data_IF_787003200503
#
_entry.id   IF_787003200503
#
_cell.length_a   1.000
_cell.length_b   1.000
_cell.length_c   1.000
_cell.angle_alpha   90.00
_cell.angle_beta   90.00
_cell.angle_gamma   90.00
#
_symmetry.space_group_name_H-M   'P 1'
#
loop_
_entity.id
_entity.type
_entity.pdbx_description
1 polymer ?
#
# COMPACT_ATOMS: atom_id res chain seq x y z
N UNK A 1 -4.66 2.49 -2.71
CA UNK A 1 -3.40 1.25 -3.20
C UNK A 1 -3.68 0.07 -4.37
N UNK A 2 -4.99 -0.41 -4.49
CA UNK A 2 -4.68 -2.06 -5.31
C UNK A 2 -4.15 -1.39 -6.86
N UNK A 3 -5.06 -0.17 -7.09
CA UNK A 3 -5.38 0.39 -8.43
C UNK A 3 -3.77 0.93 -8.80
N UNK A 4 -3.04 1.21 -8.04
CA UNK A 4 -1.05 1.32 -8.23
C UNK A 4 -0.35 0.50 -8.36
N UNK A 5 -1.07 -0.83 -7.57
CA UNK A 5 -0.41 -1.86 -7.28
C UNK A 5 -0.51 -2.77 -9.02
N UNK A 6 -1.83 -2.75 -9.20
CA UNK A 6 -2.59 -3.46 -10.81
C UNK A 6 -1.60 -2.41 -11.67
N UNK A 7 -1.61 -1.22 -11.33
CA UNK A 7 -0.99 -0.47 -12.36
C UNK A 7 0.25 -0.42 -13.01
N UNK A 8 1.07 -0.99 -11.81
CA UNK A 8 2.04 -1.76 -11.83
C UNK A 8 2.59 -2.11 -12.82
N UNK A 9 1.67 -3.55 -12.37
CA UNK A 9 1.60 -5.07 -12.85
C UNK A 9 1.26 -4.89 -14.55
N UNK A 10 0.38 -3.89 -14.65
CA UNK A 10 0.27 -3.55 -16.21
C UNK A 10 1.19 -3.00 -17.17
N UNK A 11 1.49 -1.88 -16.65
CA UNK A 11 3.07 -1.31 -17.11
C UNK A 11 3.97 -2.29 -17.36
N UNK A 12 4.43 -3.44 -16.56
CA UNK A 12 5.41 -4.79 -17.11
C UNK A 12 4.67 -5.79 -17.75
N UNK A 13 3.26 -5.36 -18.39
CA UNK A 13 2.66 -6.33 -19.22
C UNK A 13 1.99 -7.34 -18.64
N UNK A 14 1.09 -7.85 -17.25
CA UNK A 14 0.93 -8.45 -16.30
C UNK A 14 -0.47 -8.12 -16.46
N UNK A 15 -1.42 -8.72 -17.10
CA UNK A 15 -2.54 -8.39 -17.20
C UNK A 15 -4.04 -9.22 -16.78
N UNK A 16 -3.08 -10.43 -15.53
CA UNK A 16 -4.45 -11.23 -14.98
C UNK A 16 -3.84 -11.26 -13.97
N UNK A 17 -4.84 -11.20 -13.17
CA UNK A 17 -4.68 -10.47 -11.42
C UNK A 17 -5.40 -11.38 -10.58
N UNK A 18 -5.08 -12.31 -9.62
CA UNK A 18 -5.66 -12.84 -8.35
C UNK A 18 -5.64 -12.09 -7.40
N UNK A 19 -6.59 -11.59 -6.82
CA UNK A 19 -6.59 -11.18 -5.57
C UNK A 19 -7.47 -12.04 -4.29
N UNK A 20 -6.44 -12.29 -3.64
CA UNK A 20 -6.43 -13.19 -2.35
C UNK A 20 -7.21 -12.15 -1.86
N UNK A 21 -7.92 -12.51 -0.74
CA UNK A 21 -9.15 -11.88 -0.29
C UNK A 21 -9.56 -12.62 1.17
N UNK A 22 -8.93 -11.90 2.38
CA UNK A 22 -9.86 -12.76 3.77
C UNK A 22 -10.28 -11.53 4.31
N UNK A 23 -10.17 -10.37 4.54
CA UNK A 23 -10.87 -9.17 5.03
C UNK A 23 -11.98 -8.02 4.10
N UNK A 24 -12.67 -8.42 4.75
CA UNK A 24 -13.79 -7.33 3.52
C UNK A 24 -14.41 -7.43 1.86
N UNK A 25 -13.73 -8.71 1.50
CA UNK A 25 -13.99 -9.10 -0.04
C UNK A 25 -15.17 -8.43 -0.71
N UNK A 26 -16.23 -7.72 0.00
CA UNK A 26 -17.18 -7.45 -0.66
C UNK A 26 -17.26 -5.83 -1.13
N UNK A 27 -16.16 -5.43 -0.02
CA UNK A 27 -15.61 -3.85 -0.69
C UNK A 27 -14.81 -4.27 -2.06
N UNK A 28 -13.68 -4.75 -1.95
CA UNK A 28 -13.29 -5.19 -3.56
C UNK A 28 -14.32 -5.44 -4.61
N UNK A 29 -15.15 -6.51 -4.53
CA UNK A 29 -16.03 -6.66 -5.40
C UNK A 29 -17.11 -5.92 -5.99
N UNK A 30 -17.33 -4.54 -4.78
CA UNK A 30 -18.49 -3.79 -4.96
C UNK A 30 -17.35 -2.44 -5.87
N UNK A 31 -16.24 -2.33 -5.65
CA UNK A 31 -15.29 -1.79 -5.88
C UNK A 31 -15.15 -1.49 -7.68
N UNK A 32 -14.93 -2.89 -8.15
CA UNK A 32 -14.48 -3.12 -9.11
C UNK A 32 -15.31 -4.67 -9.77
N UNK A 33 -16.94 -4.00 -9.90
CA UNK A 33 -17.88 -5.22 -10.33
C UNK A 33 -17.59 -5.91 -11.81
N UNK A 34 -16.73 -5.05 -12.36
CA UNK A 34 -16.82 -5.88 -13.43
C UNK A 34 -15.38 -6.39 -13.61
N UNK A 35 -14.78 -6.75 -12.65
CA UNK A 35 -13.97 -7.47 -12.78
C UNK A 35 -12.84 -7.29 -13.20
N UNK A 36 -12.74 -5.90 -13.26
CA UNK A 36 -11.16 -4.88 -13.86
C UNK A 36 -11.11 -3.86 -13.43
N UNK A 37 -9.79 -3.74 -13.49
CA UNK A 37 -8.69 -2.45 -12.82
C UNK A 37 -7.66 -2.10 -13.39
N UNK A 38 -7.59 -0.99 -13.75
CA UNK A 38 -6.15 -0.32 -14.50
C UNK A 38 -5.56 -1.09 -15.59
N UNK A 39 -6.80 -1.74 -15.99
CA UNK A 39 -6.63 -2.52 -17.44
C UNK A 39 -6.22 -3.53 -17.10
N UNK A 40 -6.46 -4.61 -16.31
CA UNK A 40 -6.30 -5.84 -15.69
C UNK A 40 -7.53 -6.36 -15.78
N UNK A 41 -7.60 -7.97 -15.87
CA UNK A 41 -8.99 -8.58 -14.97
C UNK A 41 -8.32 -8.68 -14.08
N UNK A 42 -9.29 -9.20 -13.06
CA UNK A 42 -9.00 -9.36 -11.79
C UNK A 42 -10.12 -10.89 -11.97
N UNK A 43 -9.46 -11.80 -10.62
CA UNK A 43 -10.04 -12.93 -10.35
C UNK A 43 -10.08 -12.76 -8.63
N UNK A 44 -11.42 -12.92 -8.13
CA UNK A 44 -11.33 -13.00 -6.69
C UNK A 44 -11.33 -14.11 -6.27
N UNK A 45 -10.40 -14.78 -5.50
CA UNK A 45 -10.01 -15.88 -4.13
C UNK A 45 -10.58 -15.20 -3.20
N UNK A 46 -11.15 -16.11 -2.11
CA UNK A 46 -12.24 -15.76 -1.05
C UNK A 46 -11.62 -16.64 0.13
N UNK A 47 -10.69 -15.96 0.99
CA UNK A 47 -10.12 -17.59 2.06
C UNK A 47 -11.60 -17.78 3.23
N UNK A 48 -11.79 -18.76 3.36
CA UNK A 48 -12.89 -18.91 4.29
C UNK A 48 -12.60 -18.45 5.97
N UNK A 49 -11.03 -18.66 6.13
CA UNK A 49 -10.09 -18.61 7.18
C UNK A 49 -8.98 -18.60 6.73
N UNK A 50 -8.15 -17.38 7.51
CA UNK A 50 -7.14 -17.14 7.56
C UNK A 50 -6.29 -18.19 7.44
N UNK A 51 -5.10 -17.99 6.34
CA UNK A 51 -4.16 -19.07 5.84
C UNK A 51 -2.99 -18.46 6.45
N UNK A 52 -2.65 -17.80 6.41
CA UNK A 52 -1.14 -16.99 6.37
C UNK A 52 -0.61 -16.71 5.06
N UNK A 53 0.52 -15.97 4.96
CA UNK A 53 0.92 -15.50 3.15
C UNK A 53 1.17 -16.88 2.75
N UNK A 54 2.15 -18.20 3.17
CA UNK A 54 2.55 -19.19 1.94
C UNK A 54 0.98 -19.95 2.13
N UNK A 55 -0.55 -19.99 3.05
CA UNK A 55 -1.24 -20.67 2.49
C UNK A 55 -2.33 -20.28 1.53
N UNK A 56 -2.52 -18.85 1.94
CA UNK A 56 -3.05 -17.57 0.96
C UNK A 56 -2.12 -17.91 -0.50
N UNK A 57 -1.03 -17.73 -0.79
CA UNK A 57 -0.50 -17.99 -2.08
C UNK A 57 -0.93 -19.10 -2.92
N UNK A 58 -0.59 -20.47 -1.96
CA UNK A 58 -1.17 -21.79 -2.56
C UNK A 58 -2.56 -21.86 -2.60
N UNK A 59 -3.80 -21.44 -1.96
CA UNK A 59 -4.70 -21.39 -2.01
C UNK A 59 -5.40 -20.65 -3.22
N UNK A 60 -4.63 -19.39 -3.50
CA UNK A 60 -5.11 -18.79 -4.75
C UNK A 60 -4.58 -18.96 -5.56
N UNK A 61 -3.46 -19.47 -5.75
CA UNK A 61 -2.92 -20.29 -6.83
C UNK A 61 -3.42 -21.66 -7.85
N UNK A 62 -4.20 -22.22 -6.91
CA UNK A 62 -4.74 -23.79 -6.29
C UNK A 62 -6.01 -23.31 -7.18
N UNK A 63 -6.88 -22.05 -6.67
CA UNK A 63 -8.27 -22.48 -7.36
C UNK A 63 -8.27 -21.35 -8.39
N UNK A 64 -7.21 -20.45 -9.23
CA UNK A 64 -6.62 -19.63 -9.81
C UNK A 64 -6.05 -20.80 -11.17
N UNK A 65 -5.85 -22.09 -10.79
CA UNK A 65 -5.74 -22.94 -11.82
C UNK A 65 -4.10 -22.50 -12.08
N UNK A 66 -3.05 -21.74 -11.44
CA UNK A 66 -1.94 -21.48 -12.19
C UNK A 66 -1.08 -22.15 -11.99
N UNK A 67 -0.34 -22.70 -13.23
CA UNK A 67 0.32 -23.55 -13.37
C UNK A 67 1.60 -23.85 -14.22
N UNK A 68 1.93 -22.24 -14.37
CA UNK A 68 3.10 -21.91 -14.51
C UNK A 68 3.70 -20.34 -13.84
N UNK A 69 5.25 -19.86 -14.14
CA UNK A 69 5.76 -19.17 -13.42
C UNK A 69 4.97 -17.94 -12.86
N UNK A 70 5.08 -17.55 -11.73
CA UNK A 70 3.93 -16.07 -11.62
C UNK A 70 4.49 -15.21 -10.83
N UNK A 71 3.97 -14.08 -10.43
CA UNK A 71 4.26 -12.88 -9.29
C UNK A 71 3.46 -12.84 -8.00
N UNK A 72 4.02 -12.95 -7.07
CA UNK A 72 3.23 -12.47 -5.61
C UNK A 72 3.70 -11.35 -5.61
N UNK A 73 2.57 -10.42 -4.68
CA UNK A 73 2.82 -8.62 -4.24
C UNK A 73 2.44 -9.01 -3.25
N UNK A 74 2.95 -8.00 -2.15
CA UNK A 74 1.45 -7.39 -0.89
C UNK A 74 0.75 -6.33 -1.40
N UNK A 75 -0.06 -6.79 -1.41
CA UNK A 75 -1.39 -5.48 -1.80
C UNK A 75 -0.91 -3.86 -1.03
N UNK A 76 -0.77 -3.74 0.26
CA UNK A 76 -0.24 -2.60 0.63
C UNK A 76 1.39 -2.17 0.11
N UNK A 77 2.52 -2.64 -0.17
CA UNK A 77 3.43 -2.20 -0.94
C UNK A 77 3.36 -1.27 -2.18
N UNK A 78 4.04 0.04 -1.94
CA UNK A 78 4.21 0.61 -2.78
C UNK A 78 5.49 0.99 -3.61
N UNK A 79 5.91 0.45 -4.95
CA UNK A 79 7.31 0.34 -5.12
C UNK A 79 7.25 0.94 -6.71
N UNK A 80 8.15 0.78 -7.31
CA UNK A 80 8.90 1.39 -8.56
C UNK A 80 9.84 0.45 -9.36
N UNK A 81 9.89 -0.95 -8.11
CA UNK A 81 10.08 -1.91 -8.67
C UNK A 81 10.26 -2.63 -9.80
N UNK A 82 11.21 -2.58 -11.09
CA UNK A 82 11.34 -3.35 -12.01
C UNK A 82 10.87 -4.57 -11.87
N UNK A 83 9.88 -4.99 -12.61
CA UNK A 83 9.33 -6.32 -12.31
C UNK A 83 9.63 -7.24 -13.35
N UNK A 84 9.89 -6.36 -14.59
CA UNK A 84 10.32 -7.45 -15.99
C UNK A 84 11.64 -7.77 -15.56
N UNK A 85 12.39 -6.49 -15.11
CA UNK A 85 14.38 -7.20 -14.62
C UNK A 85 13.91 -8.52 -13.31
N UNK A 86 13.36 -8.10 -12.09
CA UNK A 86 13.03 -9.41 -11.56
C UNK A 86 12.44 -11.42 -12.06
N UNK A 87 11.71 -11.15 -13.19
CA UNK A 87 11.46 -12.04 -14.03
C UNK A 87 12.51 -12.57 -14.86
N UNK A 88 13.74 -11.59 -15.43
CA UNK A 88 14.47 -11.82 -15.85
C UNK A 88 15.56 -12.67 -14.91
N UNK A 89 15.61 -12.29 -13.71
CA UNK A 89 16.61 -12.19 -12.85
C UNK A 89 16.06 -14.13 -12.50
N UNK A 90 14.90 -14.18 -12.16
CA UNK A 90 14.44 -15.24 -11.78
C UNK A 90 15.14 -16.31 -12.68
N UNK A 91 14.94 -16.44 -14.14
CA UNK A 91 14.68 -17.18 -15.03
C UNK A 91 16.70 -17.71 -15.48
N UNK A 92 16.88 -16.60 -15.19
CA UNK A 92 18.49 -16.56 -15.40
C UNK A 92 19.21 -17.41 -14.29
N UNK A 93 18.55 -17.55 -12.68
CA UNK A 93 19.19 -18.05 -11.99
C UNK A 93 18.73 -19.45 -11.74
N UNK A 94 17.02 -19.64 -12.20
CA UNK A 94 16.74 -21.36 -12.09
C UNK A 94 16.14 -21.75 -10.73
N UNK A 95 16.50 -20.73 -9.77
CA UNK A 95 15.50 -21.06 -8.66
C UNK A 95 14.20 -21.46 -8.34
N UNK A 96 13.58 -21.92 -6.98
CA UNK A 96 11.90 -22.14 -6.96
C UNK A 96 11.19 -20.59 -6.89
N UNK A 97 12.53 -20.00 -6.37
CA UNK A 97 11.60 -18.65 -5.97
C UNK A 97 12.75 -17.61 -6.18
N UNK A 98 12.26 -16.59 -6.46
CA UNK A 98 12.95 -15.15 -6.12
C UNK A 98 12.28 -13.81 -5.34
N UNK A 99 12.78 -13.86 -4.66
CA UNK A 99 12.70 -12.07 -3.89
C UNK A 99 12.85 -11.02 -4.02
N UNK A 100 12.42 -9.55 -4.45
CA UNK A 100 12.73 -8.39 -4.16
C UNK A 100 13.31 -8.29 -3.11
N UNK A 101 14.37 -7.34 -3.02
CA UNK A 101 14.99 -6.54 -1.83
C UNK A 101 14.92 -5.36 -1.63
N UNK A 102 14.42 -4.49 -0.95
CA UNK A 102 15.04 -3.09 -0.06
C UNK A 102 15.86 -2.99 0.70
N UNK A 103 16.86 -1.87 0.81
CA UNK A 103 17.46 -1.63 1.55
C UNK A 103 16.88 -0.63 2.51
N UNK A 104 17.08 -0.53 3.96
CA UNK A 104 15.74 0.01 4.62
C UNK A 104 16.72 0.47 6.06
N UNK A 105 16.69 1.71 6.49
CA UNK A 105 17.52 2.50 7.75
C UNK A 105 17.66 1.17 9.40
N UNK A 106 16.15 0.60 9.11
CA UNK A 106 16.06 -0.23 10.33
C UNK A 106 15.27 -1.46 9.77
N UNK A 107 16.12 -2.57 9.85
CA UNK A 107 15.36 -3.61 9.21
C UNK A 107 15.23 -4.24 10.35
N UNK A 108 14.27 -3.78 11.70
CA UNK A 108 14.50 -4.85 12.66
C UNK A 108 12.74 -5.18 12.83
N UNK A 109 11.78 -4.36 11.62
CA UNK A 109 10.62 -4.82 11.92
C UNK A 109 10.23 -5.89 10.70
N UNK A 110 11.03 -6.22 9.54
CA UNK A 110 10.98 -6.96 8.90
C UNK A 110 12.10 -8.46 8.24
N UNK A 111 11.59 -9.28 7.64
CA UNK A 111 12.29 -9.93 7.04
C UNK A 111 13.72 -9.50 6.74
N UNK A 112 14.82 -9.68 7.14
CA UNK A 112 16.48 -9.59 7.09
C UNK A 112 16.61 -10.68 5.89
N UNK A 113 17.21 -10.24 5.18
CA UNK A 113 18.02 -11.30 3.90
C UNK A 113 19.44 -11.12 3.35
N UNK A 114 20.38 -12.12 3.73
CA UNK A 114 21.81 -12.49 3.50
C UNK A 114 21.78 -13.03 2.45
N UNK A 115 22.48 -12.35 1.09
CA UNK A 115 22.56 -13.22 -0.04
C UNK A 115 23.92 -13.00 -0.28
N UNK A 116 24.68 -14.10 -1.47
CA UNK A 116 25.83 -14.51 -1.40
C UNK A 116 26.29 -13.97 -2.66
N UNK A 117 27.38 -14.44 -3.28
CA UNK A 117 27.22 -14.75 -4.93
C UNK A 117 26.13 -14.58 -5.75
N UNK A 118 25.84 -14.16 -6.87
CA UNK A 118 24.62 -14.35 -7.55
C UNK A 118 23.46 -13.88 -7.03
N UNK A 119 23.27 -13.87 -5.73
CA UNK A 119 22.18 -13.48 -5.38
C UNK A 119 21.31 -14.81 -4.62
N UNK A 120 22.34 -15.68 -5.16
CA UNK A 120 21.39 -16.68 -3.82
C UNK A 120 21.38 -16.81 -2.16
N UNK A 121 19.95 -16.76 -1.79
CA UNK A 121 20.08 -16.54 -0.27
C UNK A 121 20.65 -17.30 0.78
N UNK A 122 21.67 -16.93 1.51
CA UNK A 122 22.03 -17.54 2.47
C UNK A 122 21.52 -17.71 3.86
N UNK A 123 20.96 -16.94 4.09
CA UNK A 123 20.11 -16.64 5.30
C UNK A 123 18.83 -15.59 5.35
N UNK A 124 17.71 -16.07 5.89
CA UNK A 124 16.75 -15.30 6.12
C UNK A 124 16.15 -15.24 7.30
N UNK A 125 15.94 -14.24 8.16
CA UNK A 125 15.71 -14.18 9.56
C UNK A 125 14.39 -13.17 9.49
N UNK A 126 13.48 -13.67 9.96
CA UNK A 126 12.37 -12.89 10.34
C UNK A 126 12.41 -12.27 11.32
N UNK A 127 12.51 -10.92 11.91
CA UNK A 127 12.28 -10.07 12.74
C UNK A 127 13.26 -9.79 13.58
N UNK A 128 14.56 -9.45 13.16
CA UNK A 128 15.49 -9.57 13.90
C UNK A 128 15.20 -8.46 15.30
N UNK A 129 15.81 -9.12 16.48
CA UNK A 129 16.09 -8.44 17.90
C UNK A 129 16.69 -6.61 17.26
N UNK A 130 16.83 -5.33 17.77
CA UNK A 130 17.13 -4.61 16.63
C UNK A 130 18.49 -4.32 17.35
N UNK A 131 19.12 -3.79 16.13
CA UNK A 131 20.54 -3.67 16.41
C UNK A 131 21.21 -4.87 16.00
N UNK A 132 20.86 -6.54 16.04
CA UNK A 132 21.22 -7.54 15.56
C UNK A 132 21.53 -7.60 13.82
N UNK A 133 20.82 -7.09 13.07
CA UNK A 133 20.48 -7.38 11.76
C UNK A 133 21.94 -7.59 10.94
N UNK A 134 22.49 -8.92 10.76
CA UNK A 134 23.37 -8.53 9.64
C UNK A 134 23.32 -8.00 8.60
N UNK A 135 21.94 -7.47 7.72
CA UNK A 135 22.34 -7.17 6.55
C UNK A 135 20.99 -5.45 6.56
N UNK A 136 20.98 -4.82 5.92
CA UNK A 136 19.93 -4.05 5.74
C UNK A 136 18.84 -4.32 4.86
N UNK A 137 19.06 -5.24 4.28
CA UNK A 137 18.11 -5.69 3.24
C UNK A 137 17.27 -6.47 3.32
N UNK A 138 15.88 -6.26 3.29
CA UNK A 138 15.18 -6.91 3.96
C UNK A 138 14.00 -7.57 2.69
N UNK A 139 13.06 -8.60 2.66
CA UNK A 139 11.98 -8.56 2.13
C UNK A 139 11.31 -7.89 1.51
N UNK A 140 11.30 -7.29 -0.19
CA UNK A 140 9.93 -6.29 0.01
C UNK A 140 8.99 -6.75 -0.90
N UNK A 141 8.48 -7.73 -0.17
CA UNK A 141 6.55 -8.34 -0.34
C UNK A 141 6.70 -8.46 -1.81
N UNK A 142 7.57 -8.88 -2.38
CA UNK A 142 7.16 -8.71 -4.27
C UNK A 142 8.25 -10.63 -4.66
N UNK A 143 7.42 -10.99 -5.16
CA UNK A 143 7.97 -12.37 -5.44
C UNK A 143 8.25 -13.22 -6.97
N UNK A 144 9.07 -13.80 -7.05
CA UNK A 144 8.61 -15.01 -8.82
C UNK A 144 9.05 -16.08 -8.52
N UNK A 145 7.58 -17.24 -8.09
CA UNK A 145 7.46 -18.26 -8.15
C UNK A 145 7.45 -19.68 -9.30
N UNK A 146 7.60 -20.66 -9.09
CA UNK A 146 7.56 -21.30 -9.91
C UNK A 146 6.36 -22.12 -9.10
N UNK A 147 5.36 -23.20 -9.81
CA UNK A 147 4.84 -23.82 -9.46
C UNK A 147 5.29 -24.97 -8.17
N UNK A 148 6.30 -25.73 -8.30
CA UNK A 148 7.09 -26.07 -7.68
C UNK A 148 7.11 -25.64 -6.35
N UNK A 149 7.01 -24.60 -6.03
CA UNK A 149 7.20 -23.71 -4.20
C UNK A 149 5.42 -24.31 -3.77
N UNK A 150 4.22 -24.16 -4.68
CA UNK A 150 3.09 -24.64 -4.13
C UNK A 150 3.41 -26.16 -3.37
N UNK A 151 3.89 -26.93 -4.17
CA UNK A 151 4.42 -28.32 -3.27
C UNK A 151 4.62 -27.94 -1.94
N UNK A 152 5.80 -27.51 -1.64
CA UNK A 152 6.32 -27.45 -0.46
C UNK A 152 5.56 -26.45 0.60
N UNK A 153 4.45 -26.07 0.31
CA UNK A 153 3.22 -25.59 1.23
C UNK A 153 2.14 -26.87 1.72
N UNK A 154 1.92 -26.54 2.93
CA UNK A 154 1.01 -27.96 3.38
C UNK A 154 -0.42 -27.40 2.89
N UNK A 155 -0.83 -28.77 2.42
CA UNK A 155 -2.06 -28.34 1.76
C UNK A 155 -3.33 -27.49 2.53
N UNK A 156 -3.38 -27.85 4.16
CA UNK A 156 -4.08 -27.21 4.59
C UNK A 156 -3.41 -26.35 6.03
N UNK A 157 -4.09 -25.62 6.82
CA UNK A 157 -3.92 -24.89 7.88
C UNK A 157 -2.80 -23.89 7.73
N UNK A 158 -2.60 -22.75 8.69
CA UNK A 158 -1.78 -21.41 8.56
C UNK A 158 -0.40 -21.90 8.06
N UNK A 159 0.17 -21.37 6.78
CA UNK A 159 1.31 -21.36 7.09
C UNK A 159 1.86 -20.48 6.48
N UNK A 160 3.38 -19.96 7.37
CA UNK A 160 3.81 -18.24 7.32
C UNK A 160 4.80 -18.61 5.90
N UNK A 161 4.96 -18.32 4.99
CA UNK A 161 6.26 -17.88 3.61
C UNK A 161 7.63 -17.81 4.14
N UNK A 162 7.80 -16.65 5.40
CA UNK A 162 8.84 -16.46 5.65
C UNK A 162 9.41 -17.28 6.60
N UNK A 163 8.64 -18.05 7.65
CA UNK A 163 8.96 -18.53 8.64
C UNK A 163 9.06 -20.07 8.04
N UNK A 164 8.38 -20.44 7.24
CA UNK A 164 8.89 -22.05 6.90
C UNK A 164 8.93 -22.19 5.02
N UNK A 165 8.31 -21.67 4.12
CA UNK A 165 9.15 -21.77 2.84
C UNK A 165 10.15 -21.40 2.75
N UNK A 166 10.42 -19.96 2.93
CA UNK A 166 11.60 -19.47 2.31
C UNK A 166 13.16 -20.22 2.96
N UNK A 167 12.80 -20.38 4.64
CA UNK A 167 14.08 -21.21 5.34
C UNK A 167 14.54 -22.46 4.58
N UNK A 168 13.11 -23.24 4.38
CA UNK A 168 13.28 -24.36 3.58
C UNK A 168 14.17 -24.22 1.65
N UNK A 169 13.46 -23.24 1.40
CA UNK A 169 14.29 -23.16 -0.24
C UNK A 169 15.81 -22.46 -0.17
N UNK A 170 15.99 -21.89 1.52
CA UNK A 170 17.25 -21.76 1.43
C UNK A 170 18.01 -22.72 1.75
N UNK A 171 17.97 -23.60 2.40
CA UNK A 171 18.53 -25.02 2.93
C UNK A 171 18.77 -26.02 1.24
N UNK A 172 17.86 -25.87 0.81
CA UNK A 172 17.62 -26.44 -0.79
C UNK A 172 18.50 -25.89 -1.76
N UNK A 173 19.42 -24.59 -1.30
CA UNK A 173 20.07 -23.80 -2.09
C UNK A 173 18.77 -22.87 -3.59
N UNK A 174 17.72 -23.02 -3.63
CA UNK A 174 16.52 -23.07 -4.09
C UNK A 174 16.10 -21.29 -4.38
N UNK A 175 16.53 -20.58 -3.31
CA UNK A 175 16.09 -19.38 -2.85
C UNK A 175 17.09 -18.26 -3.66
N UNK A 176 16.64 -17.22 -4.11
CA UNK A 176 17.69 -16.13 -5.16
C UNK A 176 16.76 -14.74 -4.59
N UNK A 177 17.25 -13.54 -4.32
CA UNK A 177 16.88 -12.51 -4.51
C UNK A 177 17.60 -11.20 -5.44
N UNK A 178 17.10 -10.34 -5.77
CA UNK A 178 17.38 -9.36 -6.38
C UNK A 178 17.52 -7.90 -5.53
N UNK A 179 18.19 -7.10 -5.54
CA UNK A 179 18.31 -6.10 -4.78
C UNK A 179 18.08 -4.99 -5.72
N UNK A 180 16.89 -4.09 -5.28
CA UNK A 180 16.62 -2.59 -5.87
C UNK A 180 17.08 -1.54 -5.10
N UNK A 181 17.61 -0.67 -5.63
CA UNK A 181 17.60 1.10 -4.95
C UNK A 181 16.70 1.51 -5.09
N UNK A 182 14.94 1.69 -5.53
CA UNK A 182 13.93 2.20 -6.39
C UNK A 182 13.22 2.83 -4.66
N UNK A 183 12.08 3.50 -5.18
CA UNK A 183 11.42 3.52 -3.94
C UNK A 183 10.53 2.57 -3.77
N UNK A 184 10.54 2.46 -2.76
CA UNK A 184 9.96 1.23 -1.93
C UNK A 184 9.19 1.60 -0.54
N UNK A 185 7.94 1.26 -0.47
CA UNK A 185 7.21 1.85 1.15
C UNK A 185 6.14 0.56 1.26
N UNK A 186 5.93 0.47 2.13
CA UNK A 186 5.33 -0.72 3.36
C UNK A 186 4.38 0.33 3.42
N UNK A 187 2.38 0.49 3.62
CA UNK A 187 1.65 1.47 3.86
C UNK A 187 0.49 0.74 4.65
N UNK A 188 1.32 -0.18 5.54
CA UNK A 188 0.16 -0.94 6.53
C UNK A 188 -0.20 -0.55 7.63
N UNK A 189 0.32 1.12 7.91
CA UNK A 189 -0.01 1.90 9.25
C UNK A 189 -0.80 3.30 8.21
N UNK A 190 -0.94 4.02 9.33
CA UNK A 190 -1.59 5.38 8.99
C UNK A 190 -0.88 6.29 8.85
N UNK A 191 0.38 6.45 9.69
CA UNK A 191 1.48 6.98 9.32
C UNK A 191 2.18 6.68 7.74
N UNK A 192 2.09 5.35 7.49
CA UNK A 192 2.97 5.53 6.39
C UNK A 192 1.88 5.78 5.06
N UNK A 193 0.84 5.21 5.34
CA UNK A 193 -0.31 5.38 4.43
C UNK A 193 -0.40 7.13 4.20
N UNK A 194 -0.33 8.03 4.98
CA UNK A 194 0.30 9.53 4.63
C UNK A 194 1.32 9.91 4.25
N UNK A 195 2.37 8.83 4.76
CA UNK A 195 3.72 9.11 4.04
C UNK A 195 3.47 8.86 2.95
N UNK A 196 3.32 8.02 2.17
CA UNK A 196 2.78 7.91 0.58
C UNK A 196 2.29 8.29 -0.12
N UNK A 197 1.35 8.94 0.41
CA UNK A 197 0.17 9.89 -0.21
C UNK A 197 0.98 11.30 -0.46
N UNK A 198 1.82 11.52 0.62
CA UNK A 198 3.13 12.79 0.51
C UNK A 198 4.12 13.01 -0.77
N UNK A 199 4.65 11.80 -0.96
CA UNK A 199 5.95 10.72 -1.69
C UNK A 199 5.14 10.84 -2.75
N UNK A 200 3.76 10.62 -2.77
CA UNK A 200 3.25 11.15 -4.51
C UNK A 200 3.31 12.92 -4.73
N UNK A 201 3.14 13.50 -3.49
CA UNK A 201 2.75 14.75 -4.19
C UNK A 201 4.20 15.84 -4.40
N UNK A 202 4.74 15.58 -3.34
CA UNK A 202 6.01 16.50 -3.21
C UNK A 202 7.19 16.24 -4.33
N UNK A 203 6.48 15.09 -5.63
CA UNK A 203 7.48 14.72 -6.65
C UNK A 203 8.72 13.90 -6.51
N UNK A 204 8.87 13.20 -5.39
CA UNK A 204 9.59 12.02 -5.27
C UNK A 204 9.34 10.50 -6.15
N UNK A 205 8.15 10.78 -6.70
CA UNK A 205 7.61 9.87 -7.89
C UNK A 205 7.20 10.83 -8.92
N UNK A 206 7.94 10.72 -10.21
CA UNK A 206 7.43 11.29 -11.54
C UNK A 206 5.94 11.27 -11.81
N UNK A 207 5.44 12.74 -12.28
CA UNK A 207 4.29 12.69 -13.11
C UNK A 207 3.06 13.11 -12.00
N UNK A 208 1.86 12.67 -12.48
CA UNK A 208 0.94 13.55 -11.72
C UNK A 208 0.53 12.32 -10.88
N UNK A 209 -0.07 13.17 -9.36
CA UNK A 209 -0.64 12.23 -8.27
C UNK A 209 -1.79 11.30 -8.42
N UNK A 210 -2.48 11.91 -9.91
CA UNK A 210 -3.57 10.99 -10.19
C UNK A 210 -3.55 11.02 -11.99
N UNK A 211 -4.06 10.45 -12.69
CA UNK A 211 -4.49 10.98 -14.04
C UNK A 211 -5.42 12.46 -14.42
N UNK A 212 -5.30 12.85 -14.89
CA UNK A 212 -5.96 14.36 -15.23
C UNK A 212 -5.98 15.41 -14.42
N UNK A 213 -5.14 14.69 -13.55
CA UNK A 213 -4.94 16.12 -12.12
C UNK A 213 -4.54 17.03 -13.05
N UNK A 214 -4.16 18.58 -12.50
CA UNK A 214 -3.26 19.20 -12.62
C UNK A 214 -2.97 20.23 -11.85
N UNK A 215 -1.77 20.62 -12.24
CA UNK A 215 -0.67 21.29 -11.01
C UNK A 215 -1.66 22.68 -10.73
N UNK A 216 -1.48 23.25 -8.93
CA UNK A 216 -2.27 24.72 -9.18
C UNK A 216 -0.85 24.81 -7.98
N UNK A 217 -1.16 26.25 -7.83
CA UNK A 217 -0.11 27.02 -7.09
C UNK A 217 -0.05 26.37 -5.83
N UNK A 218 1.33 26.30 -4.99
CA UNK A 218 1.52 26.07 -3.99
C UNK A 218 2.71 24.46 -4.39
N UNK A 219 2.68 23.99 -5.50
CA UNK A 219 3.33 22.92 -5.76
C UNK A 219 2.22 21.98 -5.76
N UNK A 220 0.73 22.08 -5.46
CA UNK A 220 -0.23 21.52 -4.98
C UNK A 220 -1.30 20.64 -6.77
N UNK A 221 -2.05 19.62 -6.62
CA UNK A 221 -2.48 19.45 -7.93
C UNK A 221 -4.25 19.27 -7.11
N UNK A 222 -5.09 19.48 -8.60
CA UNK A 222 -6.57 19.25 -8.11
C UNK A 222 -6.91 18.86 -9.37
N UNK A 223 -8.07 17.94 -9.34
CA UNK A 223 -8.80 17.56 -10.58
C UNK A 223 -9.76 19.01 -11.07
N UNK A 224 -10.20 18.32 -12.43
CA UNK A 224 -10.66 19.83 -12.91
C UNK A 224 -12.37 21.05 -12.56
N UNK A 225 -12.87 19.93 -11.31
CA UNK A 225 -13.85 20.56 -11.21
C UNK A 225 -14.26 20.66 -9.63
N UNK A 226 -12.75 20.32 -8.89
CA UNK A 226 -12.33 20.81 -7.63
C UNK A 226 -12.40 22.32 -7.08
N UNK A 227 -12.58 22.33 -6.38
CA UNK A 227 -12.93 24.23 -5.58
C UNK A 227 -11.95 24.24 -5.03
N UNK A 228 -10.69 25.08 -5.04
CA UNK A 228 -9.99 25.68 -4.12
C UNK A 228 -10.05 27.10 -3.91
N UNK A 229 -10.94 27.64 -2.55
CA UNK A 229 -10.36 28.86 -2.75
C UNK A 229 -10.01 29.49 -1.22
N UNK A 230 -9.23 28.21 -0.46
CA UNK A 230 -8.33 28.80 0.83
C UNK A 230 -6.55 28.75 0.08
N UNK A 231 -5.89 28.04 1.00
CA UNK A 231 -4.02 27.94 0.24
C UNK A 231 -4.10 26.59 0.76
N UNK A 232 -3.82 25.67 -0.54
CA UNK A 232 -2.94 24.55 -0.56
C UNK A 232 -1.73 24.38 -1.34
N UNK A 233 -0.61 23.84 -0.54
CA UNK A 233 0.49 23.50 -0.09
C UNK A 233 1.09 22.05 -0.77
N UNK A 234 1.88 21.33 -1.42
CA UNK A 234 2.15 20.09 -1.52
C UNK A 234 0.80 19.32 -0.97
N UNK A 235 0.05 19.26 -1.76
CA UNK A 235 -1.63 18.70 -1.79
C UNK A 235 -2.08 18.45 -2.67
N UNK A 236 -3.10 17.54 -2.49
CA UNK A 236 -4.04 17.16 -3.96
C UNK A 236 -5.51 17.17 -3.43
N UNK A 237 -6.40 17.91 -4.14
CA UNK A 237 -7.69 17.86 -4.01
C UNK A 237 -8.70 17.18 -5.23
N UNK A 238 -9.28 16.32 -4.65
CA UNK A 238 -9.94 15.36 -5.78
C UNK A 238 -11.61 15.87 -6.14
N UNK A 239 -11.58 15.04 -7.12
CA UNK A 239 -13.07 15.29 -8.10
C UNK A 239 -14.05 15.89 -7.08
N UNK A 240 -14.44 17.18 -7.61
CA UNK A 240 -16.04 17.91 -6.41
C UNK A 240 -15.18 17.58 -5.13
N UNK A 241 -14.15 18.14 -5.17
CA UNK A 241 -13.87 18.17 -3.21
C UNK A 241 -13.57 19.82 -3.61
N UNK A 242 -13.88 20.32 -2.74
CA UNK A 242 -13.75 21.63 -2.09
C UNK A 242 -12.75 22.57 -0.92
N UNK A 243 -12.32 22.82 -0.90
CA UNK A 243 -11.40 24.05 0.06
C UNK A 243 -11.87 25.24 0.18
N UNK A 244 -12.17 25.63 1.38
CA UNK A 244 -13.18 26.58 1.53
C UNK A 244 -12.06 27.81 1.84
N UNK A 245 -12.37 29.64 2.01
CA UNK A 245 -11.73 30.42 1.92
C UNK A 245 -11.01 30.37 3.33
N UNK A 246 -10.29 30.95 3.10
CA UNK A 246 -9.42 30.90 4.85
C UNK A 246 -8.89 29.68 4.96
N UNK A 247 -9.39 27.96 4.78
CA UNK A 247 -8.59 26.96 5.03
C UNK A 247 -7.18 26.99 4.55
N UNK A 248 -6.42 26.17 5.49
CA UNK A 248 -4.94 25.77 4.94
C UNK A 248 -5.32 24.58 4.92
N UNK A 249 -4.37 23.72 4.20
CA UNK A 249 -4.22 22.13 3.57
C UNK A 249 -2.67 22.15 2.85
N UNK A 250 -1.74 21.38 3.68
CA UNK A 250 -0.09 21.58 3.60
C UNK A 250 -0.13 19.74 3.68
N UNK A 251 0.79 19.27 2.58
CA UNK A 251 0.81 17.78 2.84
C UNK A 251 -0.15 16.78 2.84
N UNK A 252 -0.97 16.86 2.43
CA UNK A 252 -2.38 16.94 2.63
C UNK A 252 -3.14 16.55 1.04
N UNK A 253 -4.37 15.38 1.42
CA UNK A 253 -4.95 14.48 0.53
C UNK A 253 -6.50 15.06 0.78
N UNK A 254 -7.32 15.53 0.08
CA UNK A 254 -8.77 16.03 -0.12
C UNK A 254 -9.75 15.10 -1.16
N UNK A 255 -9.62 14.00 -0.25
CA UNK A 255 -10.83 13.14 -1.49
C UNK A 255 -11.81 13.49 -2.48
N UNK A 256 -12.12 12.77 -3.12
CA UNK A 256 -13.50 13.07 -4.25
C UNK A 256 -15.03 13.19 -3.04
N UNK A 257 -15.27 14.57 -3.07
CA UNK A 257 -16.47 15.09 -3.01
C UNK A 257 -16.00 15.27 -1.33
N UNK A 258 -15.12 15.41 -1.08
CA UNK A 258 -14.94 15.66 1.32
C UNK A 258 -15.11 17.63 0.52
N UNK A 259 -15.17 18.03 2.00
CA UNK A 259 -14.88 18.92 2.02
C UNK A 259 -14.22 19.77 2.99
N UNK A 260 -13.58 20.97 2.95
CA UNK A 260 -12.79 21.78 4.11
C UNK A 260 -13.53 23.29 4.53
N UNK A 261 -13.98 22.78 5.34
CA UNK A 261 -14.81 24.25 5.86
C UNK A 261 -13.82 25.30 6.18
N UNK A 262 -14.53 26.66 6.45
CA UNK A 262 -13.80 27.94 6.33
C UNK A 262 -12.76 27.98 7.64
N UNK A 263 -11.40 28.68 7.33
CA UNK A 263 -10.79 28.19 8.25
C UNK A 263 -10.58 27.58 8.97
N UNK A 264 -10.32 26.17 8.50
CA UNK A 264 -10.07 24.53 8.91
C UNK A 264 -8.52 24.90 8.51
N UNK A 265 -8.18 23.53 8.95
CA UNK A 265 -6.44 23.38 9.36
C UNK A 265 -5.99 21.81 8.45
N UNK A 266 -5.75 21.13 7.34
CA UNK A 266 -5.48 20.09 7.76
C UNK A 266 -3.72 20.35 7.61
N UNK A 267 -3.04 19.23 8.11
CA UNK A 267 -2.09 18.87 7.85
C UNK A 267 -1.32 17.38 8.30
N UNK A 268 -0.52 16.84 7.05
CA UNK A 268 0.23 15.24 7.11
C UNK A 268 -1.01 15.13 6.86
N UNK A 269 -2.08 14.72 6.54
CA UNK A 269 -3.57 14.27 6.95
C UNK A 269 -4.16 13.57 5.36
N UNK A 270 -4.88 12.74 5.40
CA UNK A 270 -5.82 12.27 4.73
C UNK A 270 -7.13 12.19 4.69
N UNK A 271 -8.04 13.11 4.13
CA UNK A 271 -9.50 13.05 4.25
C UNK A 271 -9.77 12.10 2.81
N UNK A 272 -10.69 10.98 3.27
CA UNK A 272 -11.10 10.09 2.62
C UNK A 272 -12.40 10.54 1.81
N UNK A 273 -13.32 10.29 0.89
CA UNK A 273 -14.45 10.52 -0.12
C UNK A 273 -15.64 10.79 0.49
N UNK A 274 -16.22 12.06 0.35
CA UNK A 274 -17.12 12.37 1.08
C UNK A 274 -17.28 12.73 2.49
N UNK A 275 -16.18 13.30 2.70
CA UNK A 275 -15.95 13.23 4.34
C UNK A 275 -15.49 15.16 4.54
N UNK A 276 -16.24 15.16 5.86
CA UNK A 276 -16.34 16.54 6.19
C UNK A 276 -16.02 17.53 6.85
N UNK A 277 -14.84 18.67 6.82
CA UNK A 277 -14.27 19.17 8.16
C UNK A 277 -14.52 20.37 8.11
N UNK A 278 -15.44 20.95 9.25
CA UNK A 278 -16.27 21.88 9.49
C UNK A 278 -15.73 23.08 9.47
N UNK A 279 -16.08 23.79 9.55
CA UNK A 279 -15.04 25.62 10.08
C UNK A 279 -14.15 25.34 11.47
N UNK A 280 -13.05 25.93 10.73
CA UNK A 280 -11.85 25.80 12.18
C UNK A 280 -11.73 24.50 12.91
N UNK A 281 -12.07 23.70 12.05
CA UNK A 281 -11.91 22.26 12.63
C UNK A 281 -10.31 22.10 12.47
N UNK A 282 -9.43 21.81 12.71
CA UNK A 282 -7.76 21.35 12.55
C UNK A 282 -7.37 19.26 12.66
N UNK A 283 -6.79 19.28 11.64
CA UNK A 283 -6.58 17.72 11.60
C UNK A 283 -5.23 17.52 11.10
N UNK A 284 -4.34 16.85 11.96
CA UNK A 284 -3.25 16.43 11.88
C UNK A 284 -2.59 15.35 12.23
N UNK A 285 -1.96 14.90 10.42
CA UNK A 285 -0.90 13.79 10.77
C UNK A 285 -2.15 12.65 11.25
N UNK A 286 -3.18 12.36 10.45
CA UNK A 286 -4.45 11.81 11.04
C UNK A 286 -5.03 11.22 9.43
N UNK A 287 -5.97 10.10 9.74
CA UNK A 287 -7.09 9.48 8.11
C UNK A 287 -7.73 9.67 8.88
N UNK A 288 -8.96 10.47 7.89
CA UNK A 288 -10.43 10.85 7.86
C UNK A 288 -10.75 9.77 6.85
N UNK A 289 -12.23 8.59 7.48
CA UNK A 289 -12.59 7.53 6.66
C UNK A 289 -13.70 8.61 5.98
N UNK A 290 -14.26 7.60 4.75
CA UNK A 290 -14.95 8.01 4.04
C UNK A 290 -16.25 8.71 4.54
N UNK A 291 -17.08 9.35 3.87
CA UNK A 291 -18.35 10.21 4.51
C UNK A 291 -18.24 10.45 6.25
N UNK A 292 -16.85 10.38 7.06
CA UNK A 292 -16.84 11.07 8.20
C UNK A 292 -17.13 12.69 8.42
N UNK A 293 -17.34 13.23 9.86
CA UNK A 293 -17.15 14.30 10.04
C UNK A 293 -16.46 15.06 11.04
N UNK A 294 -15.73 15.57 10.59
CA UNK A 294 -14.99 16.31 11.92
C UNK A 294 -15.69 17.73 12.14
N UNK A 295 -16.65 17.81 13.38
CA UNK A 295 -16.71 18.55 13.60
C UNK A 295 -16.17 19.88 14.04
N UNK A 296 -17.14 21.16 13.89
CA UNK A 296 -16.25 22.95 14.10
C UNK A 296 -15.61 22.92 15.50
N UNK A 297 -14.24 23.29 15.08
CA UNK A 297 -13.28 23.44 15.60
C UNK A 297 -12.69 22.19 17.00
N UNK A 298 -12.75 21.11 16.22
CA UNK A 298 -12.58 19.80 16.72
C UNK A 298 -11.24 19.70 16.37
N UNK A 299 -10.37 19.33 17.10
CA UNK A 299 -8.96 18.91 16.95
C UNK A 299 -9.20 17.15 17.11
N UNK A 300 -8.32 17.00 15.73
CA UNK A 300 -7.71 15.80 15.21
C UNK A 300 -6.42 15.12 14.68
N UNK A 301 -5.54 14.62 15.73
CA UNK A 301 -4.30 14.55 15.97
C UNK A 301 -3.35 13.14 15.87
N UNK A 302 -2.53 13.15 15.79
CA UNK A 302 -0.82 11.98 16.55
C UNK A 302 -1.52 10.80 15.89
N UNK A 303 -1.77 10.78 14.54
CA UNK A 303 -1.98 9.35 14.22
C UNK A 303 -3.08 8.81 14.45
N UNK A 304 -4.34 9.39 14.51
CA UNK A 304 -5.39 9.34 15.01
C UNK A 304 -6.19 8.97 13.56
N UNK A 305 -7.43 7.95 13.79
CA UNK A 305 -8.04 7.68 12.65
C UNK A 305 -9.73 7.18 12.80
N UNK A 306 -10.25 8.37 12.07
CA UNK A 306 -11.55 8.68 12.03
C UNK A 306 -12.26 7.50 10.83
N UNK A 307 -12.98 6.36 11.88
CA UNK A 307 -13.50 5.91 10.91
C UNK A 307 -14.45 6.08 9.56
N UNK A 308 -15.10 5.45 9.02
CA UNK A 308 -16.16 5.59 7.62
C UNK A 308 -17.39 6.19 8.75
N UNK A 309 -18.27 7.33 8.22
CA UNK A 309 -19.42 7.90 8.56
C UNK A 309 -19.45 8.33 10.07
N UNK A 310 -18.35 8.18 10.54
CA UNK A 310 -17.82 8.42 12.37
C UNK A 310 -17.86 10.15 12.37
N UNK A 311 -18.59 10.58 13.55
CA UNK A 311 -18.84 11.61 13.78
C UNK A 311 -17.98 12.71 14.79
N UNK A 312 -17.26 12.87 14.78
CA UNK A 312 -16.54 13.76 15.77
C UNK A 312 -17.18 15.45 16.06
N UNK A 313 -17.54 15.04 16.87
CA UNK A 313 -17.91 16.27 18.19
C UNK A 313 -17.53 17.66 18.01
N UNK A 314 -18.28 18.82 17.54
CA UNK A 314 -17.75 20.09 17.96
C UNK A 314 -16.74 19.85 19.44
N UNK A 315 -16.11 21.18 18.65
CA UNK A 315 -14.73 21.80 20.18
C UNK A 315 -14.21 20.48 20.90
N UNK A 316 -14.08 18.94 20.40
CA UNK A 316 -13.58 18.06 21.53
C UNK A 316 -11.93 17.89 20.38
N UNK A 317 -11.40 16.98 21.32
CA UNK A 317 -10.09 16.65 21.21
C UNK A 317 -9.51 15.42 20.92
N UNK A 318 -8.99 14.92 20.25
CA UNK A 318 -8.82 13.34 20.06
C UNK A 318 -7.13 13.48 19.36
N UNK A 319 -6.48 12.60 20.33
CA UNK A 319 -4.93 12.18 19.74
C UNK A 319 -4.50 10.89 19.94
N UNK A 320 -3.88 10.29 18.71
CA UNK A 320 -4.20 8.62 18.70
C UNK A 320 -4.91 8.15 19.08
N UNK A 321 -6.00 8.21 18.85
CA UNK A 321 -7.59 7.65 18.79
C UNK A 321 -7.78 6.61 17.66
N UNK A 322 -8.79 5.94 17.85
CA UNK A 322 -9.28 4.83 16.49
C UNK A 322 -10.74 4.73 16.91
N UNK A 323 -11.51 6.18 16.04
CA UNK A 323 -12.69 6.41 16.53
C UNK A 323 -13.63 6.01 15.46
N UNK A 324 -14.60 4.85 15.74
CA UNK A 324 -15.53 4.39 15.39
C UNK A 324 -16.63 5.16 14.17
N UNK A 325 -17.18 4.55 13.21
CA UNK A 325 -18.64 5.14 12.82
C UNK A 325 -19.47 4.64 13.98
#
# INVERSE_FOLDING_TARGET
MIERVVGHLVAHGITDVVLSLGYRPDAFTAAYPDGRCAGAALTYVVEATPLDTAGAIRFAATEAGIDDTFLVLNGDVLTDLDLTALVRFHRERGGEATIALAPVPDPSAFGVVVTGAKGQVEAFIEKPPPGTAPSNLINAGTYVLEPAVLGRIAASGRVNIERETFPALVTDGRLFALRSDVYWLDVGTPERYVQASIDLLDGRRPGPPVPDAQAIAGGSWAMPDAVVEGDATTSFVGTGASVARGATVECAVVGRGASVGDGAVLRRSVVLAGARIEDGAEVHESVVGPSATVGSRAVVRGWTVVGADAVVEDGTNHEGARLPA
#
